data_IF_565426923055
#
_entry.id   IF_565426923055
#
_cell.length_a   1.000
_cell.length_b   1.000
_cell.length_c   1.000
_cell.angle_alpha   90.00
_cell.angle_beta   90.00
_cell.angle_gamma   90.00
#
_symmetry.space_group_name_H-M   'P 1'
#
loop_
_entity.id
_entity.type
_entity.pdbx_description
1 polymer ?
#
# COMPACT_ATOMS: atom_id res chain seq x y z
N UNK A 1 -11.51 -1.95 26.72
CA UNK A 1 -12.73 -0.61 26.02
C UNK A 1 -11.71 0.51 25.49
N UNK A 2 -10.48 0.63 24.91
CA UNK A 2 -9.56 2.10 24.94
C UNK A 2 -8.56 1.77 23.33
N UNK A 3 -8.75 0.62 22.43
CA UNK A 3 -8.10 1.02 21.09
C UNK A 3 -8.96 2.43 20.31
N UNK A 4 -10.35 2.23 20.47
CA UNK A 4 -10.92 2.74 19.68
C UNK A 4 -10.49 4.12 20.02
N UNK A 5 -10.55 4.90 20.83
CA UNK A 5 -10.17 6.08 20.84
C UNK A 5 -8.94 6.60 20.71
N UNK A 6 -7.64 6.34 20.12
CA UNK A 6 -6.27 6.53 19.98
C UNK A 6 -5.85 6.40 18.23
N UNK A 7 -7.07 5.47 17.28
CA UNK A 7 -7.26 5.53 16.18
C UNK A 7 -7.80 7.01 14.95
N UNK A 8 -8.04 7.38 16.13
CA UNK A 8 -8.75 9.41 15.51
C UNK A 8 -7.75 10.36 15.63
N UNK A 9 -6.87 10.36 16.55
CA UNK A 9 -5.62 11.51 16.96
C UNK A 9 -5.07 11.75 15.51
N UNK A 10 -4.99 12.71 15.14
CA UNK A 10 -4.30 13.21 13.42
C UNK A 10 -3.09 13.59 14.16
N UNK A 11 -2.36 12.69 15.27
CA UNK A 11 -0.99 13.67 15.48
C UNK A 11 0.20 13.99 14.65
N UNK A 12 1.00 14.85 14.87
CA UNK A 12 2.19 15.74 13.63
C UNK A 12 3.05 14.24 13.84
N UNK A 13 3.47 14.22 12.37
CA UNK A 13 5.11 13.36 11.63
C UNK A 13 5.79 13.29 13.09
N UNK A 14 6.45 14.49 13.81
CA UNK A 14 7.18 14.11 14.75
C UNK A 14 6.76 13.73 15.98
N UNK A 15 5.70 13.60 16.71
CA UNK A 15 5.17 13.12 17.46
C UNK A 15 5.21 11.62 17.29
N UNK A 16 4.58 10.86 16.35
CA UNK A 16 4.12 9.49 15.61
C UNK A 16 5.57 9.38 15.25
N UNK A 17 6.95 9.71 15.18
CA UNK A 17 8.14 9.49 15.12
C UNK A 17 8.92 9.08 16.43
N UNK A 18 8.73 10.10 17.55
CA UNK A 18 9.30 10.10 18.88
C UNK A 18 8.46 8.42 19.17
N UNK A 19 7.02 8.26 19.18
CA UNK A 19 6.45 7.26 19.83
C UNK A 19 7.07 5.91 19.00
N UNK A 20 7.06 5.75 17.64
CA UNK A 20 7.73 4.72 17.10
C UNK A 20 9.30 4.55 17.55
N UNK A 21 9.99 5.56 17.62
CA UNK A 21 11.50 5.32 18.52
C UNK A 21 11.08 5.17 19.96
N UNK A 22 10.19 4.85 20.60
CA UNK A 22 10.03 4.40 21.95
C UNK A 22 10.50 3.08 21.62
N UNK A 23 11.05 2.33 22.76
CA UNK A 23 11.57 0.93 23.20
C UNK A 23 10.69 0.59 23.03
N UNK A 24 9.52 0.73 23.57
CA UNK A 24 8.64 -0.10 24.41
C UNK A 24 7.13 -0.51 23.16
N UNK A 25 7.40 0.39 21.86
CA UNK A 25 6.18 0.26 20.95
C UNK A 25 7.02 -0.81 20.20
N UNK A 26 8.08 -0.59 19.31
CA UNK A 26 9.71 -1.36 18.64
C UNK A 26 9.37 -3.07 19.60
N UNK A 27 8.97 -3.14 20.89
CA UNK A 27 8.80 -4.57 21.47
C UNK A 27 7.88 -5.32 20.92
N UNK A 28 6.77 -4.71 20.36
CA UNK A 28 5.14 -4.98 20.72
C UNK A 28 5.33 -5.72 19.56
N UNK A 29 4.24 -7.02 19.26
CA UNK A 29 3.82 -7.55 18.25
C UNK A 29 2.96 -6.66 17.27
N UNK A 30 2.47 -5.71 17.70
CA UNK A 30 1.65 -4.66 17.00
C UNK A 30 2.56 -3.71 16.42
N UNK A 31 3.78 -2.95 16.90
CA UNK A 31 4.76 -2.60 15.58
C UNK A 31 4.92 -3.33 14.59
N UNK A 32 5.33 -4.59 14.59
CA UNK A 32 6.03 -5.43 13.39
C UNK A 32 4.16 -5.02 12.44
N UNK A 33 3.33 -5.77 13.09
CA UNK A 33 1.90 -5.66 12.26
C UNK A 33 1.83 -3.69 11.46
N UNK A 34 2.10 -2.47 12.14
CA UNK A 34 1.67 -1.29 11.62
C UNK A 34 3.21 -1.25 10.71
N UNK A 35 3.89 -1.89 10.93
CA UNK A 35 4.96 -1.42 9.62
C UNK A 35 4.84 -2.33 8.69
N UNK A 36 4.52 -3.54 8.32
CA UNK A 36 3.70 -4.35 7.09
C UNK A 36 3.35 -3.60 6.61
N UNK A 37 1.61 -3.02 7.37
CA UNK A 37 0.63 -2.78 7.16
C UNK A 37 0.91 -1.30 6.11
N UNK A 38 1.93 -0.54 6.64
CA UNK A 38 2.49 0.98 6.36
C UNK A 38 3.23 0.63 5.28
N UNK A 39 4.16 -0.50 4.94
CA UNK A 39 4.89 -0.68 4.05
C UNK A 39 3.70 -1.90 2.61
N UNK A 40 2.48 -2.16 2.72
CA UNK A 40 1.85 -2.75 2.08
C UNK A 40 1.00 -1.49 1.55
N UNK A 41 0.74 -0.28 2.17
CA UNK A 41 -0.19 0.74 1.69
C UNK A 41 0.83 1.64 0.60
N UNK A 42 2.14 1.95 1.59
CA UNK A 42 2.98 2.49 0.67
C UNK A 42 3.46 1.83 -1.40
N UNK A 43 3.15 -0.04 -1.48
CA UNK A 43 3.51 -0.52 -2.27
C UNK A 43 2.40 0.15 -3.32
N UNK A 44 1.26 0.27 -2.86
CA UNK A 44 0.10 0.55 -3.63
C UNK A 44 -0.20 1.94 -4.26
N UNK A 45 0.32 2.53 -3.17
CA UNK A 45 0.77 4.20 -4.04
C UNK A 45 1.79 4.29 -4.55
N UNK A 46 2.64 3.62 -4.59
CA UNK A 46 4.05 3.21 -5.11
C UNK A 46 3.58 2.75 -6.97
N UNK A 47 2.71 1.90 -6.90
CA UNK A 47 1.99 1.44 -7.97
C UNK A 47 1.14 2.25 -8.89
N UNK A 48 0.26 2.92 -8.09
CA UNK A 48 -0.24 4.04 -8.59
C UNK A 48 0.00 5.10 -9.18
N UNK A 49 1.17 5.57 -8.67
CA UNK A 49 1.85 6.54 -8.95
C UNK A 49 3.02 6.34 -10.05
N UNK A 50 3.44 4.99 -9.85
CA UNK A 50 3.92 4.77 -11.57
C UNK A 50 3.71 4.43 -12.82
N UNK A 51 1.91 4.36 -12.40
CA UNK A 51 0.90 3.65 -13.77
C UNK A 51 0.83 5.76 -14.07
N UNK A 52 0.38 5.96 -13.05
CA UNK A 52 0.20 7.53 -13.60
C UNK A 52 0.92 8.41 -14.29
N UNK A 53 2.22 8.04 -13.99
CA UNK A 53 4.05 8.59 -14.13
C UNK A 53 4.44 8.03 -15.84
N UNK A 54 3.44 6.98 -15.93
CA UNK A 54 3.69 6.03 -17.49
C UNK A 54 2.90 6.25 -17.64
N UNK A 55 1.37 6.17 -17.90
CA UNK A 55 0.27 5.97 -18.43
C UNK A 55 -0.69 7.18 -18.60
N UNK A 56 -0.21 8.26 -17.64
CA UNK A 56 -1.08 9.41 -17.55
C UNK A 56 -2.20 9.33 -16.74
N UNK A 57 -3.90 9.20 -16.44
CA UNK A 57 -4.53 9.18 -15.78
C UNK A 57 -5.03 7.46 -15.61
N UNK A 58 -4.67 6.99 -13.93
CA UNK A 58 -5.38 5.56 -13.39
C UNK A 58 -6.95 5.83 -13.43
N UNK A 59 -7.60 5.32 -14.02
CA UNK A 59 -9.50 5.35 -13.68
C UNK A 59 -9.08 4.63 -12.16
N UNK A 60 -10.40 5.58 -11.87
CA UNK A 60 -10.81 4.87 -9.89
C UNK A 60 -11.18 3.55 -10.44
N UNK A 61 -11.88 2.39 -11.40
CA UNK A 61 -12.02 1.29 -11.45
C UNK A 61 -10.78 0.45 -11.41
N UNK A 62 -9.78 0.81 -11.73
CA UNK A 62 -8.39 0.11 -11.65
C UNK A 62 -7.53 0.22 -10.13
N UNK A 63 -8.31 1.59 -9.72
CA UNK A 63 -7.35 1.67 -8.20
C UNK A 63 -8.34 0.48 -7.23
N UNK A 64 -9.50 0.36 -7.72
CA UNK A 64 -10.00 -0.28 -6.97
C UNK A 64 -9.72 -1.99 -7.19
N UNK A 65 -9.11 -2.45 -7.78
CA UNK A 65 -8.60 -3.40 -8.65
C UNK A 65 -7.45 -3.97 -7.95
N UNK A 66 -6.38 -2.79 -7.51
CA UNK A 66 -5.38 -2.63 -7.35
C UNK A 66 -5.16 -3.34 -5.60
N UNK A 67 -6.67 -2.25 -4.66
CA UNK A 67 -6.63 -2.46 -3.82
C UNK A 67 -7.03 -4.02 -3.40
N UNK A 68 -8.43 -4.12 -4.01
CA UNK A 68 -9.11 -5.63 -3.84
C UNK A 68 -7.28 -7.14 -4.12
N UNK A 69 -6.83 -6.30 -4.91
CA UNK A 69 -5.97 -7.61 -5.31
C UNK A 69 -5.12 -7.46 -3.99
N UNK A 70 -4.82 -6.18 -4.13
CA UNK A 70 -3.89 -6.49 -2.09
C UNK A 70 -4.56 -7.04 -1.41
N UNK A 71 -5.51 -6.87 -0.64
CA UNK A 71 -6.48 -7.09 -0.02
C UNK A 71 -6.83 -8.65 0.43
N UNK A 72 -6.68 -9.01 -1.03
CA UNK A 72 -6.64 -10.64 -1.07
C UNK A 72 -4.92 -11.85 -0.72
N UNK A 73 -4.33 -10.71 -1.64
CA UNK A 73 -2.93 -10.99 -1.55
C UNK A 73 -1.68 -10.05 -1.73
N UNK A 74 -1.26 -9.43 -0.27
CA UNK A 74 -0.13 -8.96 0.34
C UNK A 74 1.51 -9.47 -0.63
N UNK A 75 1.16 -10.66 -0.71
CA UNK A 75 2.57 -10.95 -1.56
C UNK A 75 3.14 -11.04 -3.26
N UNK A 76 1.66 -10.09 -4.02
CA UNK A 76 1.64 -9.73 -5.06
C UNK A 76 1.74 -8.36 -5.29
N UNK A 77 2.19 -7.38 -4.57
CA UNK A 77 2.37 -6.20 -4.57
C UNK A 77 3.59 -6.17 -5.31
N UNK A 78 4.78 -6.93 -5.08
CA UNK A 78 6.36 -6.99 -5.45
C UNK A 78 6.00 -6.91 -7.05
N UNK A 79 4.97 -8.20 -7.26
CA UNK A 79 4.95 -8.40 -9.16
C UNK A 79 3.93 -7.19 -9.44
N UNK A 80 3.15 -6.42 -8.60
CA UNK A 80 2.22 -5.30 -9.39
C UNK A 80 3.59 -4.17 -10.06
N UNK A 81 4.46 -3.96 -9.16
CA UNK A 81 5.69 -2.93 -9.67
C UNK A 81 6.43 -3.33 -10.63
N UNK A 82 6.36 -5.14 -11.04
CA UNK A 82 7.12 -5.63 -12.13
C UNK A 82 6.30 -5.49 -13.50
N UNK A 83 4.89 -5.59 -13.20
CA UNK A 83 3.63 -5.45 -13.86
C UNK A 83 3.73 -4.27 -14.77
N UNK A 84 4.06 -3.19 -14.04
CA UNK A 84 4.00 -1.99 -13.81
C UNK A 84 5.09 -1.02 -14.86
N UNK A 85 6.17 -1.70 -14.40
CA UNK A 85 7.35 -1.31 -15.61
C UNK A 85 7.81 -2.16 -16.56
N UNK A 86 6.69 -3.33 -16.72
CA UNK A 86 7.00 -4.48 -18.24
C UNK A 86 5.62 -4.13 -18.84
N UNK A 87 4.58 -3.46 -18.57
CA UNK A 87 3.92 -2.92 -19.14
C UNK A 87 3.76 -1.98 -20.26
N UNK A 88 3.51 -2.38 -21.70
CA UNK A 88 3.59 -1.14 -22.74
C UNK A 88 2.64 -0.22 -22.51
N UNK A 89 1.43 -0.77 -22.31
CA UNK A 89 0.06 0.55 -22.05
C UNK A 89 -0.88 -0.07 -20.92
N UNK A 90 -1.91 1.22 -20.70
CA UNK A 90 -2.92 0.45 -19.58
C UNK A 90 -3.79 -0.87 -19.67
N UNK A 91 -4.21 -1.09 -21.17
CA UNK A 91 -4.84 -2.20 -21.22
C UNK A 91 -3.73 -3.32 -21.50
N UNK A 92 -2.30 -3.61 -21.79
CA UNK A 92 -1.62 -4.41 -21.21
C UNK A 92 -1.52 -4.96 -19.47
N UNK A 93 -1.35 -4.07 -18.98
CA UNK A 93 -1.56 -3.83 -17.51
C UNK A 93 -2.55 -4.86 -16.88
N UNK A 94 -3.79 -4.05 -16.90
CA UNK A 94 -5.33 -4.59 -17.02
C UNK A 94 -4.93 -6.01 -17.18
N UNK A 95 -4.93 -6.68 -18.68
CA UNK A 95 -5.21 -7.75 -19.12
C UNK A 95 -4.05 -8.08 -18.46
N UNK A 96 -2.47 -8.41 -17.94
CA UNK A 96 -1.84 -9.33 -17.08
C UNK A 96 -2.66 -9.21 -15.47
N UNK A 97 -3.03 -8.19 -14.67
CA UNK A 97 -3.66 -7.79 -13.88
C UNK A 97 -4.74 -9.31 -13.59
N UNK A 98 -5.64 -8.89 -14.65
CA UNK A 98 -6.71 -10.32 -14.90
C UNK A 98 -6.02 -11.75 -14.69
N UNK A 99 -4.54 -11.92 -15.27
CA UNK A 99 -4.02 -13.51 -14.95
C UNK A 99 -3.65 -13.13 -13.42
N UNK A 100 -3.33 -12.72 -12.34
CA UNK A 100 -2.92 -12.47 -11.08
C UNK A 100 -3.96 -12.79 -10.13
N UNK A 101 -5.17 -12.05 -10.52
CA UNK A 101 -6.06 -12.15 -9.53
C UNK A 101 -7.53 -13.24 -9.48
#
# INVERSE_FOLDING_TARGET
MCMATFARLKYSKEVVKNMIEDKLLKQSPFYEDLMEEGRVEGVEETVITALTARFGSVSDKLFERIHNLRERNSALLNELIKLVVTAKDLSDFERKLDKMG
#
